data_IF_197096467931
#
_entry.id   IF_197096467931
#
_cell.length_a   1.000
_cell.length_b   1.000
_cell.length_c   1.000
_cell.angle_alpha   90.00
_cell.angle_beta   90.00
_cell.angle_gamma   90.00
#
_symmetry.space_group_name_H-M   'P 1'
#
loop_
_entity.id
_entity.type
_entity.pdbx_description
1 polymer ?
#
# COMPACT_ATOMS: atom_id res chain seq x y z
N UNK A 1 15.18 -33.02 18.52
CA UNK A 1 15.64 -31.56 18.63
C UNK A 1 15.03 -30.56 18.25
N UNK A 2 14.62 -29.43 18.58
CA UNK A 2 13.82 -28.17 18.24
C UNK A 2 14.31 -28.17 16.83
N UNK A 3 13.56 -28.32 15.98
CA UNK A 3 13.40 -27.72 14.72
C UNK A 3 13.93 -26.35 14.52
N UNK A 4 14.59 -26.34 13.46
CA UNK A 4 15.14 -24.75 13.62
C UNK A 4 14.07 -24.00 12.82
N UNK A 5 13.51 -22.73 13.50
CA UNK A 5 12.25 -22.02 12.56
C UNK A 5 13.25 -21.51 11.16
N UNK A 6 12.60 -21.75 10.05
CA UNK A 6 12.80 -21.15 8.46
C UNK A 6 12.96 -19.93 8.80
N UNK A 7 14.22 -19.44 7.92
CA UNK A 7 14.48 -18.09 8.24
C UNK A 7 13.92 -17.59 6.91
N UNK A 8 12.96 -16.51 6.85
CA UNK A 8 12.33 -15.77 6.09
C UNK A 8 12.62 -14.32 6.01
N UNK A 9 12.89 -13.63 5.03
CA UNK A 9 13.26 -12.02 4.47
C UNK A 9 12.08 -11.59 3.99
N UNK A 10 11.69 -10.51 4.22
CA UNK A 10 10.97 -9.64 3.62
C UNK A 10 11.26 -8.73 2.84
N UNK A 11 11.76 -8.54 1.92
CA UNK A 11 12.35 -7.06 0.98
C UNK A 11 11.24 -6.34 0.76
N UNK A 12 11.33 -4.74 1.77
CA UNK A 12 10.47 -3.97 1.33
C UNK A 12 11.67 -2.53 0.64
N UNK A 13 10.91 -1.82 -0.15
CA UNK A 13 11.68 -0.45 -1.25
C UNK A 13 11.37 0.47 -0.30
N UNK A 14 10.24 0.40 0.94
CA UNK A 14 10.30 1.34 2.22
C UNK A 14 10.41 1.04 3.42
N UNK A 15 11.42 1.55 4.13
CA UNK A 15 11.38 1.51 5.47
C UNK A 15 10.61 2.47 6.69
N UNK A 16 10.52 2.20 7.60
CA UNK A 16 9.80 2.84 8.93
C UNK A 16 9.41 4.28 8.62
N UNK A 17 10.31 5.12 8.06
CA UNK A 17 10.81 6.40 7.83
C UNK A 17 9.47 6.64 7.03
N UNK A 18 8.99 5.97 5.85
CA UNK A 18 8.49 6.58 4.21
C UNK A 18 6.92 6.17 5.21
N UNK A 19 6.68 5.89 5.82
CA UNK A 19 5.09 5.08 6.54
C UNK A 19 4.18 5.11 5.24
N UNK A 20 4.18 4.71 4.20
CA UNK A 20 3.81 3.85 3.04
C UNK A 20 3.23 2.26 3.02
N UNK A 21 2.24 2.46 2.30
CA UNK A 21 1.74 1.47 2.01
C UNK A 21 2.83 -0.34 2.03
N UNK A 22 3.81 0.07 1.29
CA UNK A 22 4.85 -1.51 1.35
C UNK A 22 5.10 -1.60 2.71
N UNK A 23 5.78 -0.94 3.22
CA UNK A 23 6.44 -0.87 4.75
C UNK A 23 5.16 -1.14 5.64
N UNK A 24 3.62 -0.93 5.62
CA UNK A 24 2.71 -1.34 6.42
C UNK A 24 2.66 -2.99 6.15
N UNK A 25 2.58 -2.95 5.02
CA UNK A 25 2.28 -4.75 4.64
C UNK A 25 4.10 -5.53 4.98
N UNK A 26 4.68 -5.26 4.96
CA UNK A 26 6.18 -5.82 5.59
C UNK A 26 5.96 -5.73 6.91
N UNK A 27 5.62 -4.86 7.86
CA UNK A 27 5.65 -4.92 9.28
C UNK A 27 4.38 -5.55 9.42
N UNK A 28 3.04 -5.58 9.01
CA UNK A 28 1.95 -6.51 9.35
C UNK A 28 2.16 -7.96 9.05
N UNK A 29 2.84 -8.26 8.10
CA UNK A 29 3.20 -9.72 7.51
C UNK A 29 4.56 -10.57 8.32
N UNK A 30 5.14 -9.73 8.76
CA UNK A 30 6.24 -9.48 9.59
C UNK A 30 5.91 -9.99 11.00
N UNK A 31 4.89 -9.60 11.57
CA UNK A 31 4.12 -9.58 13.09
C UNK A 31 3.20 -11.32 12.66
N UNK A 32 2.76 -11.28 11.45
CA UNK A 32 2.05 -12.36 11.94
C UNK A 32 3.04 -14.28 11.51
N UNK A 33 4.12 -13.43 10.71
CA UNK A 33 4.88 -14.49 10.20
C UNK A 33 5.70 -15.54 11.58
N UNK A 34 6.28 -14.37 12.29
CA UNK A 34 7.18 -14.57 13.39
C UNK A 34 6.90 -15.48 14.70
N UNK A 35 5.55 -16.18 14.92
CA UNK A 35 5.33 -17.20 15.86
C UNK A 35 5.81 -18.11 15.29
N UNK A 36 5.93 -18.44 13.51
CA UNK A 36 6.54 -19.78 13.36
C UNK A 36 7.67 -19.54 12.59
N UNK A 37 8.34 -18.22 12.35
CA UNK A 37 9.06 -18.20 11.30
C UNK A 37 10.39 -16.90 11.62
N UNK A 38 11.77 -17.50 11.82
CA UNK A 38 12.30 -16.21 11.89
C UNK A 38 12.77 -15.15 11.44
N UNK A 39 11.63 -14.07 11.15
CA UNK A 39 11.80 -12.62 9.59
C UNK A 39 12.52 -11.69 10.38
N UNK A 40 12.96 -11.65 8.66
CA UNK A 40 14.09 -9.92 8.96
C UNK A 40 13.38 -9.55 7.94
N UNK A 41 13.26 -8.04 8.03
CA UNK A 41 12.91 -6.77 7.17
C UNK A 41 13.80 -6.56 6.67
N UNK A 42 14.14 -5.77 5.34
CA UNK A 42 15.17 -5.30 4.92
C UNK A 42 14.66 -4.56 3.12
N UNK A 43 15.52 -3.36 3.25
CA UNK A 43 15.39 -2.96 1.79
C UNK A 43 16.08 -3.53 0.14
N UNK A 44 16.85 -4.29 0.98
CA UNK A 44 18.09 -5.01 0.20
C UNK A 44 17.95 -6.50 0.44
N UNK A 45 18.29 -7.61 -0.22
CA UNK A 45 18.79 -8.73 0.40
C UNK A 45 20.97 -8.56 -0.01
N UNK A 46 21.24 -9.10 1.10
CA UNK A 46 22.78 -8.89 1.28
C UNK A 46 23.87 -9.88 1.19
N UNK A 47 23.06 -11.15 0.63
CA UNK A 47 23.82 -12.67 0.16
C UNK A 47 23.42 -13.36 1.31
N UNK A 48 22.67 -13.32 2.33
CA UNK A 48 22.85 -13.81 3.78
C UNK A 48 21.58 -15.04 3.16
N UNK A 49 21.87 -16.40 3.96
CA UNK A 49 20.95 -17.55 3.78
C UNK A 49 19.53 -16.77 4.27
N UNK A 50 18.72 -17.28 3.18
CA UNK A 50 17.35 -17.25 3.86
C UNK A 50 16.34 -18.66 3.18
N UNK A 51 15.68 -19.35 3.47
CA UNK A 51 15.01 -20.36 3.47
C UNK A 51 13.62 -19.68 2.15
N UNK A 52 13.64 -18.65 2.38
CA UNK A 52 12.03 -17.91 1.68
C UNK A 52 12.89 -16.54 2.05
N UNK A 53 12.21 -15.64 0.33
CA UNK A 53 12.78 -14.48 0.40
C UNK A 53 10.91 -14.08 -0.21
N UNK A 54 10.25 -12.81 0.12
CA UNK A 54 8.99 -12.18 0.11
C UNK A 54 9.98 -10.99 -0.16
N UNK A 55 9.45 -10.52 -1.86
CA UNK A 55 9.90 -9.35 -2.33
C UNK A 55 8.78 -8.43 -3.00
N UNK A 56 8.17 -7.53 -1.87
CA UNK A 56 7.28 -6.25 -2.46
C UNK A 56 7.68 -5.72 -3.28
N UNK A 57 7.02 -5.44 -4.55
CA UNK A 57 6.97 -4.53 -5.28
C UNK A 57 7.69 -5.01 -6.30
N UNK A 58 7.16 -5.38 -7.67
CA UNK A 58 7.96 -6.56 -8.50
C UNK A 58 8.90 -5.54 -9.23
N UNK A 59 8.94 -4.07 -9.29
CA UNK A 59 10.04 -3.35 -10.39
C UNK A 59 11.02 -3.03 -9.05
N UNK A 60 10.65 -2.32 -7.79
CA UNK A 60 11.68 -1.71 -6.93
C UNK A 60 12.46 -2.73 -6.44
N UNK A 61 11.60 -3.96 -5.99
CA UNK A 61 12.72 -5.36 -4.93
C UNK A 61 14.01 -5.84 -6.80
N UNK A 62 13.54 -5.18 -7.95
CA UNK A 62 14.05 -6.43 -8.74
C UNK A 62 15.37 -6.92 -8.87
N UNK A 63 16.32 -5.70 -8.28
CA UNK A 63 17.93 -6.03 -8.19
C UNK A 63 18.13 -6.93 -6.95
N UNK A 64 17.29 -7.10 -5.91
CA UNK A 64 17.60 -8.52 -4.75
C UNK A 64 16.58 -9.45 -5.25
N UNK A 65 15.85 -9.24 -6.11
CA UNK A 65 15.28 -10.78 -6.95
C UNK A 65 16.00 -11.19 -8.13
N UNK A 66 16.93 -9.98 -8.79
CA UNK A 66 17.57 -10.56 -9.71
C UNK A 66 18.87 -11.37 -8.69
N UNK A 67 19.39 -10.56 -8.18
CA UNK A 67 20.37 -11.31 -7.39
C UNK A 67 20.07 -12.72 -7.02
N UNK A 68 19.21 -12.75 -5.96
CA UNK A 68 18.64 -14.32 -4.95
C UNK A 68 18.42 -15.18 -6.42
N UNK A 69 17.96 -14.97 -7.62
CA UNK A 69 17.74 -15.74 -8.63
C UNK A 69 19.61 -16.30 -8.87
N UNK A 70 20.22 -15.06 -9.31
CA UNK A 70 21.55 -15.52 -9.78
C UNK A 70 22.42 -16.23 -8.82
N UNK A 71 22.47 -16.18 -7.55
CA UNK A 71 23.19 -17.10 -7.06
C UNK A 71 22.54 -18.36 -6.53
N UNK A 72 21.07 -18.90 -6.56
CA UNK A 72 20.96 -20.21 -7.00
C UNK A 72 20.94 -20.59 -8.62
N UNK A 73 22.05 -19.74 -9.24
CA UNK A 73 22.43 -20.27 -10.93
C UNK A 73 21.27 -20.33 -11.62
N UNK A 74 20.00 -20.07 -11.31
CA UNK A 74 18.78 -20.03 -12.77
C UNK A 74 18.48 -18.74 -13.05
N UNK A 75 17.85 -18.77 -14.77
CA UNK A 75 17.51 -17.75 -15.59
C UNK A 75 16.29 -17.78 -15.37
N UNK A 76 15.20 -18.42 -14.71
CA UNK A 76 13.92 -18.93 -14.37
C UNK A 76 13.07 -18.71 -13.32
N UNK A 77 12.25 -19.48 -13.07
CA UNK A 77 11.68 -19.48 -11.78
C UNK A 77 12.99 -20.17 -10.33
N UNK A 78 13.08 -18.94 -9.51
CA UNK A 78 14.05 -19.55 -7.94
C UNK A 78 13.45 -19.76 -6.96
N UNK A 79 13.76 -20.95 -6.35
CA UNK A 79 13.17 -21.53 -5.14
C UNK A 79 13.30 -20.15 -4.00
N UNK A 80 12.23 -20.83 -3.27
CA UNK A 80 11.93 -19.69 -2.01
C UNK A 80 11.48 -18.43 -2.18
N UNK A 81 11.31 -18.08 -3.61
CA UNK A 81 11.11 -17.00 -4.45
C UNK A 81 9.62 -16.44 -3.92
N UNK A 82 8.68 -15.50 -3.53
CA UNK A 82 7.65 -15.06 -3.75
C UNK A 82 7.53 -13.73 -3.63
N UNK A 83 7.06 -12.99 -5.06
CA UNK A 83 6.99 -11.63 -5.25
C UNK A 83 5.37 -11.12 -5.22
N UNK A 84 5.44 -10.11 -4.21
CA UNK A 84 3.98 -9.51 -3.75
C UNK A 84 4.33 -8.30 -4.54
N UNK A 85 2.71 -8.42 -5.58
CA UNK A 85 2.46 -6.96 -6.16
C UNK A 85 1.71 -5.94 -5.85
N UNK A 86 2.15 -4.85 -5.39
CA UNK A 86 1.32 -3.99 -4.35
C UNK A 86 0.81 -2.60 -4.90
N UNK A 87 0.59 -2.37 -6.43
CA UNK A 87 -0.63 -1.55 -6.78
C UNK A 87 0.51 -0.91 -8.45
N UNK A 88 1.34 -0.30 -8.15
CA UNK A 88 1.67 0.80 -9.27
C UNK A 88 2.69 -0.77 -10.33
N UNK A 89 3.61 -1.33 -9.81
CA UNK A 89 4.06 -2.35 -10.24
C UNK A 89 2.85 -3.42 -11.42
N UNK A 90 1.79 -3.94 -10.36
CA UNK A 90 0.89 -4.45 -11.19
C UNK A 90 0.03 -4.24 -12.63
N UNK A 91 -0.37 -2.65 -11.79
CA UNK A 91 -0.65 -2.29 -13.13
C UNK A 91 -0.03 -0.73 -14.38
N UNK A 92 0.96 -0.95 -13.78
CA UNK A 92 1.93 0.04 -14.50
C UNK A 92 3.45 -0.70 -14.90
N UNK A 93 3.80 -1.06 -14.11
CA UNK A 93 5.00 -1.05 -14.56
C UNK A 93 5.43 -2.17 -15.41
N UNK A 94 4.81 -3.79 -14.48
CA UNK A 94 4.84 -4.84 -15.63
C UNK A 94 4.52 -4.56 -16.98
N UNK A 95 3.81 -3.92 -17.46
CA UNK A 95 3.09 -3.48 -18.46
C UNK A 95 5.20 -3.16 -19.50
N UNK A 96 5.75 -2.23 -19.36
CA UNK A 96 6.73 -2.29 -19.77
C UNK A 96 8.13 -1.91 -19.35
N UNK A 97 8.26 -2.12 -18.48
CA UNK A 97 10.11 -2.41 -17.64
C UNK A 97 10.19 -3.90 -17.71
N UNK A 98 11.11 -4.18 -18.18
CA UNK A 98 12.03 -5.47 -18.43
C UNK A 98 12.32 -6.07 -17.40
N UNK A 99 12.71 -4.95 -15.76
CA UNK A 99 13.20 -5.56 -14.54
C UNK A 99 11.57 -5.97 -14.01
N UNK A 100 10.93 -4.86 -14.15
CA UNK A 100 9.39 -5.87 -13.04
C UNK A 100 8.87 -7.12 -14.16
N UNK A 101 9.38 -7.10 -14.81
CA UNK A 101 8.74 -8.77 -16.48
C UNK A 101 9.61 -9.78 -15.75
N UNK A 102 11.20 -9.19 -15.54
CA UNK A 102 12.22 -10.77 -14.89
C UNK A 102 11.97 -10.76 -13.71
N UNK A 103 11.08 -9.87 -12.66
CA UNK A 103 11.02 -10.33 -11.12
C UNK A 103 9.86 -11.38 -10.92
N UNK A 104 8.94 -11.17 -12.08
CA UNK A 104 7.41 -11.97 -12.18
C UNK A 104 8.42 -13.61 -12.90
N UNK A 105 8.73 -13.36 -13.60
CA UNK A 105 9.79 -14.64 -14.05
C UNK A 105 10.17 -15.53 -13.47
N UNK A 106 11.34 -15.10 -12.31
CA UNK A 106 12.21 -15.49 -11.05
C UNK A 106 11.20 -16.09 -10.02
N UNK A 107 10.16 -15.14 -10.02
CA UNK A 107 8.97 -15.94 -8.60
C UNK A 107 8.44 -16.97 -8.49
N UNK A 108 8.46 -17.97 -8.10
CA UNK A 108 8.05 -19.23 -7.53
C UNK A 108 6.24 -19.05 -7.29
N UNK A 109 5.82 -17.88 -6.87
CA UNK A 109 4.51 -17.32 -6.29
C UNK A 109 4.41 -16.17 -6.56
N UNK A 110 3.54 -15.36 -7.09
CA UNK A 110 3.11 -14.18 -7.17
C UNK A 110 2.01 -14.16 -6.02
N UNK A 111 2.09 -12.94 -5.26
CA UNK A 111 1.01 -12.62 -4.87
C UNK A 111 -0.06 -11.40 -4.84
N UNK A 112 -0.95 -11.28 -5.21
CA UNK A 112 -1.67 -9.98 -5.39
C UNK A 112 -2.97 -9.55 -3.94
N UNK A 113 -3.01 -8.35 -3.68
CA UNK A 113 -3.77 -8.04 -2.87
C UNK A 113 -5.05 -8.34 -2.36
N UNK A 114 -5.95 -8.36 -3.59
CA UNK A 114 -7.08 -7.98 -4.23
C UNK A 114 -7.74 -9.42 -5.17
N UNK A 115 -8.77 -9.89 -5.19
CA UNK A 115 -9.53 -10.68 -6.13
C UNK A 115 -9.40 -10.09 -7.73
N UNK A 116 -9.46 -9.12 -7.90
CA UNK A 116 -9.45 -8.65 -9.27
C UNK A 116 -7.89 -8.60 -9.84
N UNK A 117 -6.92 -9.05 -8.95
CA UNK A 117 -5.46 -8.51 -9.24
C UNK A 117 -5.15 -9.37 -10.39
N UNK A 118 -5.49 -10.66 -10.18
CA UNK A 118 -4.56 -11.69 -10.96
C UNK A 118 -5.16 -12.04 -12.75
N UNK A 119 -6.37 -10.76 -12.64
CA UNK A 119 -6.95 -10.18 -13.72
C UNK A 119 -5.51 -9.26 -14.89
N UNK A 120 -4.58 -8.50 -14.18
CA UNK A 120 -4.00 -7.84 -14.93
C UNK A 120 -2.45 -8.36 -15.30
N UNK A 121 -2.84 -9.33 -14.51
CA UNK A 121 -1.06 -10.93 -15.02
C UNK A 121 -1.76 -11.07 -16.39
N UNK A 122 -0.60 -11.80 -16.99
CA UNK A 122 -0.91 -12.66 -18.26
C UNK A 122 -1.03 -13.86 -17.88
N UNK A 123 -2.02 -14.85 -18.26
CA UNK A 123 -2.57 -15.90 -18.28
C UNK A 123 -1.71 -16.98 -17.69
N UNK A 124 -0.68 -17.27 -18.49
CA UNK A 124 0.42 -18.37 -18.09
C UNK A 124 0.69 -17.80 -16.56
N UNK A 125 0.94 -16.27 -16.10
CA UNK A 125 1.39 -16.25 -14.51
C UNK A 125 0.25 -16.24 -13.85
N UNK A 126 -1.12 -16.33 -14.03
CA UNK A 126 -1.87 -16.67 -12.84
C UNK A 126 -2.15 -18.09 -12.48
N UNK A 127 -1.81 -19.14 -12.57
CA UNK A 127 -1.66 -20.32 -12.09
C UNK A 127 -0.53 -20.37 -11.04
N UNK A 128 0.41 -19.85 -11.13
CA UNK A 128 1.60 -19.38 -9.63
C UNK A 128 1.26 -18.27 -8.70
N UNK A 129 -0.20 -17.36 -8.84
CA UNK A 129 -0.68 -16.43 -8.60
C UNK A 129 -1.22 -16.76 -7.43
N UNK A 130 -1.37 -15.82 -6.07
CA UNK A 130 -2.00 -16.30 -4.89
C UNK A 130 -2.79 -14.63 -4.92
N UNK A 131 -4.08 -14.65 -4.25
CA UNK A 131 -4.99 -13.74 -3.68
C UNK A 131 -4.48 -13.72 -1.88
N UNK A 132 -4.03 -12.76 -1.42
CA UNK A 132 -3.62 -13.03 0.21
C UNK A 132 -4.05 -11.20 0.21
N UNK A 133 -5.37 -11.69 1.18
CA UNK A 133 -6.23 -9.53 1.08
C UNK A 133 -5.15 -9.26 2.18
N UNK A 134 -5.34 -7.84 2.36
CA UNK A 134 -4.60 -6.87 3.37
C UNK A 134 -5.31 -6.75 4.89
N UNK A 135 -4.97 -6.54 5.44
CA UNK A 135 -5.42 -6.84 6.94
C UNK A 135 -5.11 -5.89 7.77
N UNK A 136 -5.90 -5.57 9.10
CA UNK A 136 -5.66 -4.31 9.49
C UNK A 136 -6.25 -4.64 11.09
N UNK A 137 -5.48 -4.18 11.85
CA UNK A 137 -6.36 -4.10 13.45
C UNK A 137 -7.36 -3.58 13.61
N UNK A 138 -8.56 -4.57 14.10
CA UNK A 138 -10.18 -3.62 13.99
C UNK A 138 -9.73 -2.91 15.38
N UNK A 139 -10.57 -1.65 15.27
CA UNK A 139 -10.94 -0.60 15.95
C UNK A 139 -12.07 -0.50 16.95
N UNK A 140 -12.33 -0.13 17.95
CA UNK A 140 -14.06 -0.11 18.13
C UNK A 140 -14.55 0.87 17.63
N UNK A 141 -15.61 1.10 16.68
CA UNK A 141 -16.40 2.30 16.29
C UNK A 141 -16.80 3.47 17.46
N UNK A 142 -16.34 4.93 17.05
CA UNK A 142 -16.40 5.65 17.88
C UNK A 142 -18.33 6.39 17.83
N UNK A 143 -18.44 7.33 18.69
CA UNK A 143 -20.10 7.87 18.21
C UNK A 143 -19.49 9.07 17.07
N UNK A 144 -19.76 9.38 15.98
CA UNK A 144 -19.63 10.52 15.53
C UNK A 144 -20.29 11.39 15.87
N UNK A 145 -19.77 12.93 15.17
CA UNK A 145 -20.56 14.71 15.70
C UNK A 145 -21.81 14.54 14.61
N UNK A 146 -23.02 14.70 15.38
CA UNK A 146 -23.71 15.39 14.35
C UNK A 146 -23.55 16.72 14.08
N UNK A 147 -22.59 17.30 14.26
CA UNK A 147 -22.57 19.15 14.13
C UNK A 147 -22.49 19.41 12.85
N UNK A 148 -21.50 18.18 12.02
CA UNK A 148 -20.99 18.51 10.58
C UNK A 148 -21.10 16.83 10.33
N UNK A 149 -20.83 16.78 8.64
CA UNK A 149 -20.43 15.44 8.23
C UNK A 149 -18.71 15.59 7.73
N UNK A 150 -17.87 14.87 8.29
CA UNK A 150 -16.57 14.77 8.34
C UNK A 150 -16.44 13.44 7.27
N UNK A 151 -15.43 14.13 5.79
CA UNK A 151 -14.77 13.48 5.11
C UNK A 151 -13.55 12.95 5.46
N UNK A 152 -12.86 12.12 4.71
CA UNK A 152 -11.00 11.74 5.32
C UNK A 152 -10.71 11.31 3.74
N UNK A 153 -9.54 11.75 3.44
CA UNK A 153 -8.54 11.03 2.52
C UNK A 153 -7.53 10.66 3.35
N UNK A 154 -6.72 9.96 2.77
CA UNK A 154 -5.50 9.10 3.55
C UNK A 154 -4.67 9.00 1.88
N UNK A 155 -3.61 9.71 1.40
CA UNK A 155 -2.64 9.09 0.08
C UNK A 155 -1.94 10.02 0.28
N UNK A 156 -1.13 10.09 -0.42
CA UNK A 156 0.14 11.38 -0.74
C UNK A 156 -0.29 12.16 -1.56
N UNK A 157 -0.19 13.17 -1.87
CA UNK A 157 -0.11 13.82 -3.19
C UNK A 157 0.81 13.41 -4.33
N UNK A 158 0.03 12.58 -5.00
CA UNK A 158 0.55 12.17 -6.26
C UNK A 158 -0.42 11.68 -7.11
N UNK A 159 -0.39 11.49 -8.33
CA UNK A 159 -1.37 11.05 -9.63
C UNK A 159 -1.67 9.89 -9.35
N UNK A 160 -1.62 8.89 -9.07
CA UNK A 160 -2.01 7.44 -8.68
C UNK A 160 -3.31 7.86 -8.02
N UNK A 161 -3.17 8.55 -6.97
CA UNK A 161 -3.97 8.77 -5.50
C UNK A 161 -5.37 9.78 -6.13
N UNK A 162 -4.71 10.80 -7.21
CA UNK A 162 -6.12 11.22 -7.78
C UNK A 162 -6.47 12.27 -7.25
N UNK A 163 -5.82 13.17 -6.43
CA UNK A 163 -5.76 14.15 -5.21
C UNK A 163 -6.87 15.03 -5.85
N UNK A 164 -6.96 15.46 -7.11
CA UNK A 164 -7.70 16.36 -7.86
C UNK A 164 -9.14 16.32 -7.75
N UNK A 165 -9.92 14.66 -7.74
CA UNK A 165 -10.90 14.62 -7.33
C UNK A 165 -11.77 14.96 -6.15
N UNK A 166 -10.69 15.15 -5.49
CA UNK A 166 -11.20 15.78 -4.02
C UNK A 166 -11.15 17.21 -4.52
N UNK A 167 -10.23 18.18 -4.75
CA UNK A 167 -10.12 18.94 -4.87
C UNK A 167 -11.21 20.13 -5.56
N UNK A 168 -11.50 18.93 -6.53
CA UNK A 168 -12.99 19.49 -7.31
C UNK A 168 -14.42 19.29 -6.45
N UNK A 169 -14.47 18.18 -5.75
CA UNK A 169 -15.65 17.71 -4.82
C UNK A 169 -15.38 19.23 -3.52
N UNK A 170 -14.18 19.19 -2.96
CA UNK A 170 -14.25 20.53 -2.04
C UNK A 170 -14.77 21.55 -2.69
N UNK A 171 -14.72 21.84 -4.07
CA UNK A 171 -15.14 23.48 -4.64
C UNK A 171 -16.46 23.55 -4.88
N UNK A 172 -16.84 22.42 -5.47
CA UNK A 172 -18.57 22.54 -5.83
C UNK A 172 -19.11 22.39 -3.82
N UNK A 173 -18.52 22.29 -2.89
CA UNK A 173 -19.01 22.01 -1.79
C UNK A 173 -18.48 23.55 -0.74
N UNK A 174 -18.09 24.37 -1.27
CA UNK A 174 -17.39 25.28 -0.74
C UNK A 174 -18.44 25.93 0.16
N UNK A 175 -20.07 25.90 -0.27
CA UNK A 175 -21.02 26.60 0.18
C UNK A 175 -21.94 25.93 1.29
N UNK A 176 -21.06 24.56 1.46
CA UNK A 176 -21.92 23.51 2.46
C UNK A 176 -21.02 23.52 3.85
N UNK A 177 -21.06 24.87 4.79
CA UNK A 177 -20.34 24.99 5.96
C UNK A 177 -20.37 23.66 7.12
N UNK A 178 -21.43 22.91 6.46
CA UNK A 178 -21.64 21.32 7.67
C UNK A 178 -21.13 20.05 6.62
N UNK A 179 -20.40 20.37 5.61
CA UNK A 179 -19.37 19.47 5.50
C UNK A 179 -17.55 19.60 5.36
N UNK A 180 -17.14 19.09 6.00
CA UNK A 180 -15.56 19.24 6.24
C UNK A 180 -14.49 18.09 5.78
N UNK A 181 -14.34 18.34 5.06
CA UNK A 181 -12.94 17.22 4.12
C UNK A 181 -11.65 17.26 4.77
N UNK A 182 -10.90 16.47 5.42
CA UNK A 182 -9.27 16.27 5.66
C UNK A 182 -8.85 15.43 5.17
N UNK A 183 -7.58 15.94 4.44
CA UNK A 183 -6.94 15.66 3.34
C UNK A 183 -5.35 15.09 4.35
N UNK A 184 -4.99 13.57 4.51
CA UNK A 184 -4.04 13.06 5.25
C UNK A 184 -3.18 13.08 3.97
N UNK A 185 -1.14 13.24 3.90
CA UNK A 185 -0.72 12.70 2.97
C UNK A 185 0.86 13.81 2.68
N UNK A 186 1.63 13.36 2.63
CA UNK A 186 2.74 14.79 2.16
C UNK A 186 2.62 14.78 0.48
N UNK A 187 3.33 15.97 0.11
CA UNK A 187 3.01 16.59 -1.19
C UNK A 187 4.62 16.19 -1.43
N UNK A 188 4.19 14.69 -2.47
CA UNK A 188 5.41 13.90 -3.33
C UNK A 188 5.57 14.49 -4.67
N UNK A 189 4.33 15.21 -4.96
CA UNK A 189 4.49 15.97 -5.79
C UNK A 189 4.32 17.69 -5.76
N UNK A 190 4.99 18.85 -6.05
CA UNK A 190 5.06 19.83 -5.68
C UNK A 190 3.89 20.73 -6.22
N UNK A 191 3.35 20.38 -7.65
CA UNK A 191 2.20 20.86 -8.17
C UNK A 191 0.73 20.63 -7.75
N UNK A 192 0.98 19.46 -6.99
CA UNK A 192 -0.12 19.19 -6.24
C UNK A 192 -0.46 19.44 -4.90
N UNK A 193 0.74 19.44 -4.54
CA UNK A 193 0.92 20.39 -2.94
C UNK A 193 0.69 21.64 -3.34
N UNK A 194 0.79 22.35 -4.32
CA UNK A 194 0.54 23.75 -4.64
C UNK A 194 -1.23 23.79 -4.83
N UNK A 195 -1.72 23.01 -5.27
CA UNK A 195 -2.90 22.91 -5.72
C UNK A 195 -3.55 22.60 -4.16
N UNK A 196 -3.22 21.74 -3.38
CA UNK A 196 -3.63 21.40 -2.07
C UNK A 196 -4.02 23.08 -1.08
N UNK A 197 -2.96 23.95 -1.30
CA UNK A 197 -2.64 24.63 -0.60
C UNK A 197 -3.36 25.81 -1.46
N UNK A 198 -3.86 25.81 -2.51
CA UNK A 198 -4.76 26.80 -3.01
C UNK A 198 -5.98 26.66 -2.79
N UNK A 199 -6.22 25.11 -3.04
CA UNK A 199 -7.97 24.72 -2.75
C UNK A 199 -8.31 24.71 -0.88
N UNK A 200 -7.70 25.01 -0.32
CA UNK A 200 -7.55 25.43 1.01
C UNK A 200 -7.56 26.58 1.31
N UNK A 201 -7.53 27.61 1.08
CA UNK A 201 -7.30 28.73 0.65
C UNK A 201 -8.94 29.18 0.16
N UNK A 202 -8.93 28.59 -1.05
CA UNK A 202 -10.26 28.97 -1.36
C UNK A 202 -11.45 28.10 -1.18
N UNK A 203 -11.49 27.09 -0.59
CA UNK A 203 -12.29 26.09 0.01
C UNK A 203 -12.46 25.75 1.98
N UNK A 204 -13.25 26.73 2.39
CA UNK A 204 -13.15 26.37 4.05
C UNK A 204 -13.30 25.37 4.77
N UNK A 205 -14.20 24.22 3.77
CA UNK A 205 -14.90 22.98 4.65
C UNK A 205 -13.48 21.77 4.13
N UNK A 206 -12.56 22.47 3.18
CA UNK A 206 -11.16 21.65 3.28
C UNK A 206 -9.95 21.80 4.00
N UNK A 207 -9.56 21.10 4.23
CA UNK A 207 -7.68 21.52 5.00
C UNK A 207 -7.29 19.99 4.56
N UNK A 208 -6.10 20.36 4.30
CA UNK A 208 -4.90 19.56 3.78
C UNK A 208 -3.98 19.61 5.38
N UNK A 209 -3.98 18.27 5.68
CA UNK A 209 -2.79 18.18 7.34
C UNK A 209 -1.60 17.75 6.82
N UNK A 210 -1.15 17.56 5.72
CA UNK A 210 0.17 16.73 5.28
C UNK A 210 0.19 15.64 5.66
N UNK A 211 1.60 14.97 6.35
CA UNK A 211 1.74 13.61 6.32
C UNK A 211 1.74 13.99 8.18
N UNK A 212 1.09 12.64 8.57
CA UNK A 212 0.73 12.03 10.14
C UNK A 212 1.15 10.73 10.36
N UNK A 213 1.68 10.58 11.60
CA UNK A 213 1.73 8.88 11.89
C UNK A 213 1.05 8.36 11.60
N UNK A 214 1.12 7.03 11.72
CA UNK A 214 -0.19 6.06 11.23
C UNK A 214 -0.95 5.87 12.67
N UNK A 215 -0.60 5.79 13.29
CA UNK A 215 -1.92 6.17 14.63
C UNK A 215 -2.62 7.48 14.65
N UNK A 216 -1.81 8.61 14.53
CA UNK A 216 -2.66 9.47 14.20
C UNK A 216 -3.71 9.41 13.07
N UNK A 217 -3.57 8.91 11.75
CA UNK A 217 -4.05 9.31 10.62
C UNK A 217 -5.10 8.10 11.13
N UNK A 218 -4.86 6.95 11.83
CA UNK A 218 -5.87 5.90 12.35
C UNK A 218 -6.97 6.42 12.97
N UNK A 219 -6.98 7.63 13.68
CA UNK A 219 -7.67 7.95 15.01
C UNK A 219 -8.54 9.27 13.97
N UNK A 220 -7.92 9.43 13.10
CA UNK A 220 -8.53 10.47 11.95
C UNK A 220 -9.66 9.56 11.05
N UNK A 221 -9.50 8.62 10.42
CA UNK A 221 -10.42 7.28 10.03
C UNK A 221 -11.43 7.11 10.72
N UNK A 222 -11.15 6.53 12.04
CA UNK A 222 -12.21 6.00 13.02
C UNK A 222 -13.40 7.44 13.33
N UNK A 223 -12.94 8.31 13.41
CA UNK A 223 -13.31 9.54 13.81
C UNK A 223 -14.05 10.02 12.79
N UNK A 224 -14.06 10.18 11.08
CA UNK A 224 -14.64 10.60 9.94
C UNK A 224 -16.02 9.72 9.89
N UNK A 225 -17.00 10.17 8.88
CA UNK A 225 -18.59 9.80 8.45
C UNK A 225 -17.60 9.01 7.60
N UNK A 226 -16.81 9.11 6.82
CA UNK A 226 -16.36 8.11 5.27
C UNK A 226 -15.47 8.52 4.76
N UNK A 227 -14.96 7.48 4.86
CA UNK A 227 -13.26 7.47 3.66
C UNK A 227 -13.72 7.90 2.26
N UNK A 228 -13.25 8.75 1.84
CA UNK A 228 -13.07 8.98 0.12
C UNK A 228 -11.50 8.60 0.04
N UNK A 229 -12.05 7.43 -1.22
CA UNK A 229 -10.85 6.61 -1.98
C UNK A 229 -10.69 6.98 -3.19
N UNK A 230 -10.16 7.98 -3.97
CA UNK A 230 -10.49 8.26 -5.28
C UNK A 230 -9.31 7.87 -6.46
N UNK A 231 -8.30 6.87 -5.83
CA UNK A 231 -7.37 6.46 -6.28
C UNK A 231 -7.14 5.66 -7.43
N UNK A 232 -6.40 5.78 -8.96
CA UNK A 232 -6.45 5.09 -10.02
C UNK A 232 -5.62 3.96 -10.15
N UNK A 233 -5.14 3.58 -9.11
CA UNK A 233 -4.36 2.36 -8.69
C UNK A 233 -4.09 2.00 -7.88
N UNK A 234 -4.47 0.76 -7.60
CA UNK A 234 -4.26 0.33 -5.82
C UNK A 234 -4.31 -1.28 -5.96
N UNK A 235 -3.06 -1.92 -5.45
CA UNK A 235 -2.93 -3.51 -5.00
C UNK A 235 -3.52 -3.90 -4.17
N UNK A 236 -3.91 -2.87 -3.25
CA UNK A 236 -4.93 -3.53 -1.58
C UNK A 236 -4.48 -2.41 -0.51
N UNK A 237 -5.50 -1.58 -0.88
CA UNK A 237 -5.43 -0.13 -0.06
C UNK A 237 -5.53 -0.51 1.67
N UNK A 238 -4.39 -0.36 2.32
CA UNK A 238 -4.61 -0.27 3.84
C UNK A 238 -5.83 0.15 4.06
N UNK A 239 -5.62 1.91 3.96
CA UNK A 239 -6.28 2.70 4.36
C UNK A 239 -8.27 2.12 4.15
N UNK A 240 -8.48 1.51 3.50
CA UNK A 240 -9.79 0.98 3.27
C UNK A 240 -9.96 -0.26 4.57
N UNK A 241 -8.88 -0.76 4.64
CA UNK A 241 -8.89 -1.80 5.02
C UNK A 241 -9.39 -1.21 6.69
N UNK A 242 -8.71 -0.74 7.34
CA UNK A 242 -8.78 0.25 8.19
C UNK A 242 -9.28 0.97 8.15
N UNK A 243 -10.58 2.08 7.67
CA UNK A 243 -11.82 2.02 7.99
C UNK A 243 -12.81 1.24 8.07
N UNK A 244 -13.05 0.10 7.27
CA UNK A 244 -13.85 -0.98 7.79
C UNK A 244 -13.57 -1.22 9.08
N UNK A 245 -12.37 -1.92 9.26
CA UNK A 245 -12.03 -2.30 10.70
C UNK A 245 -12.23 -1.15 11.43
N UNK A 246 -12.85 -0.21 11.19
CA UNK A 246 -13.27 0.94 12.88
C UNK A 246 -14.66 1.31 12.26
N UNK A 247 -15.11 0.96 11.80
CA UNK A 247 -16.88 1.01 11.46
C UNK A 247 -16.99 2.17 10.66
N UNK A 248 -15.99 3.03 9.89
CA UNK A 248 -16.15 4.27 8.90
C UNK A 248 -16.08 3.06 7.36
N UNK A 249 -17.37 3.89 6.96
CA UNK A 249 -18.07 3.63 5.56
C UNK A 249 -16.74 4.25 4.45
N UNK A 250 -16.83 3.78 3.47
CA UNK A 250 -16.01 4.08 2.67
C UNK A 250 -16.39 4.19 1.03
N UNK A 251 -16.37 5.21 0.49
CA UNK A 251 -16.60 5.63 -0.79
C UNK A 251 -14.69 5.85 -1.89
N UNK A 252 -15.20 4.68 -2.78
CA UNK A 252 -13.73 4.50 -3.31
C UNK A 252 -14.21 4.69 -5.61
#
# INVERSE_FOLDING_TARGET
LPMKQPRVLIISPAVANANNGNWQTARRWSRMLRPAFHVTVAQAWNGEPFDVVLALHARRSADSIAAWAQAQGVTATARGLGVVLTGTDLYRDIQTDAMAQASLRFAKHLVVLQECGPDALPHTLRLKTRVIFQSAGSRKPVQKTRQHLRAVMVGHLRDEKSPQTLFEAACILKDSPDILIDHIGESLDASLGSQARATAAACPGYRWLGGLSHETTRRHIQRAHLLVHPSRMEGGAHVIMEAVCSGTPVLA
#
